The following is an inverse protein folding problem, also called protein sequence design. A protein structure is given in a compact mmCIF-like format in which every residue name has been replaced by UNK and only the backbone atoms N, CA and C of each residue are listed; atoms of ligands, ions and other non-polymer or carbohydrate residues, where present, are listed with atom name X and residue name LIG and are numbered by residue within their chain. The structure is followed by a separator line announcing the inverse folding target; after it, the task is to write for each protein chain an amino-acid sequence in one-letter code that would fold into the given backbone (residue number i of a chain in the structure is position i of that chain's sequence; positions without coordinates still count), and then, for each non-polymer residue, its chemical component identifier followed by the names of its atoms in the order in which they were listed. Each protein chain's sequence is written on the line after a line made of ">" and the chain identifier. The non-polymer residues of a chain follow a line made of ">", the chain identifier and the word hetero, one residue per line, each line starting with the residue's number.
data_IF_807327528035
#
_entry.id   IF_807327528035
#
_cell.length_a   1.000
_cell.length_b   1.000
_cell.length_c   1.000
_cell.angle_alpha   90.00
_cell.angle_beta   90.00
_cell.angle_gamma   90.00
#
_symmetry.space_group_name_H-M   'P 1'
#
loop_
_entity.id
_entity.type
_entity.pdbx_description
1 polymer ?
#
# COMPACT_ATOMS: atom_id res chain seq x y z
N UNK A 1 4.83 31.52 6.65
CA UNK A 1 5.04 31.13 5.66
C UNK A 1 3.97 29.60 5.13
N UNK A 2 3.53 29.69 4.33
CA UNK A 2 3.37 28.38 3.98
C UNK A 2 4.20 26.76 3.88
N UNK A 3 4.19 26.59 4.79
CA UNK A 3 4.50 24.98 4.27
C UNK A 3 3.79 24.22 3.51
N UNK A 4 4.08 23.86 2.45
CA UNK A 4 3.51 23.27 1.23
C UNK A 4 3.19 21.94 1.32
N UNK A 5 4.12 21.19 1.43
CA UNK A 5 4.45 19.71 1.83
C UNK A 5 5.29 19.45 3.52
N UNK A 6 4.39 19.41 4.49
CA UNK A 6 4.91 18.89 5.86
C UNK A 6 4.65 17.67 6.20
N UNK A 7 5.27 16.93 6.89
CA UNK A 7 4.54 15.32 7.83
C UNK A 7 3.15 15.58 8.29
N UNK A 8 2.04 14.16 8.07
CA UNK A 8 0.96 14.52 8.40
C UNK A 8 1.26 12.99 8.98
N UNK A 9 0.93 12.09 10.31
CA UNK A 9 1.09 11.07 10.67
C UNK A 9 0.05 10.32 9.54
N UNK A 10 -1.48 11.23 9.65
CA UNK A 10 -2.48 10.44 9.34
C UNK A 10 -3.21 11.31 8.04
N UNK A 11 -3.95 10.43 7.35
CA UNK A 11 -4.67 11.34 6.19
C UNK A 11 -5.85 12.26 7.31
N UNK A 12 -6.52 12.01 8.79
CA UNK A 12 -6.72 12.62 9.00
C UNK A 12 -6.19 14.04 9.45
N UNK A 13 -4.97 13.71 9.73
CA UNK A 13 -3.93 15.35 10.33
C UNK A 13 -4.09 16.07 8.54
N UNK A 14 -3.71 15.63 7.51
CA UNK A 14 -3.37 16.17 6.38
C UNK A 14 -5.18 16.70 5.99
N UNK A 15 -6.15 16.10 6.33
CA UNK A 15 -7.65 17.00 6.38
C UNK A 15 -7.65 17.78 7.27
N UNK A 16 -7.42 18.06 8.73
CA UNK A 16 -7.85 18.91 9.45
C UNK A 16 -6.57 20.37 8.96
N UNK A 17 -5.60 20.27 8.14
CA UNK A 17 -4.98 21.07 7.81
C UNK A 17 -5.64 22.02 6.58
N UNK A 18 -5.39 21.36 5.55
CA UNK A 18 -6.18 21.13 4.23
C UNK A 18 -6.96 21.80 3.78
N UNK A 19 -8.14 21.19 4.30
CA UNK A 19 -9.39 20.83 4.50
C UNK A 19 -10.22 21.14 5.30
N UNK A 20 -10.03 22.22 6.08
CA UNK A 20 -10.47 22.16 7.79
C UNK A 20 -12.15 22.62 7.49
N UNK A 21 -12.47 23.25 6.21
CA UNK A 21 -13.76 22.94 6.31
C UNK A 21 -14.82 21.15 6.40
N UNK A 22 -14.24 20.46 6.48
CA UNK A 22 -14.49 19.08 6.44
C UNK A 22 -14.71 18.73 8.10
N UNK A 23 -14.18 19.30 8.76
CA UNK A 23 -14.18 19.06 10.35
C UNK A 23 -15.43 20.11 10.49
N UNK A 24 -15.83 21.35 10.17
CA UNK A 24 -16.61 21.92 10.11
C UNK A 24 -18.12 21.11 9.52
N UNK A 25 -18.19 20.92 8.90
CA UNK A 25 -19.18 19.85 7.75
C UNK A 25 -19.71 18.08 8.77
N UNK A 26 -18.64 17.62 9.39
CA UNK A 26 -18.75 16.18 10.10
C UNK A 26 -18.84 16.41 11.66
N UNK A 27 -18.00 17.13 12.04
CA UNK A 27 -17.78 17.16 13.84
C UNK A 27 -18.03 18.55 14.09
N UNK A 28 -18.74 19.50 13.77
CA UNK A 28 -19.32 20.71 13.99
C UNK A 28 -17.78 21.63 14.21
N UNK A 29 -16.93 21.21 13.70
CA UNK A 29 -15.55 22.34 13.73
C UNK A 29 -14.15 21.67 14.54
N UNK A 30 -14.81 20.69 15.19
CA UNK A 30 -14.20 19.76 16.07
C UNK A 30 -12.95 18.97 15.53
N UNK A 31 -11.74 19.36 15.00
CA UNK A 31 -10.22 18.59 14.63
C UNK A 31 -10.69 16.62 14.74
N UNK A 32 -10.34 16.31 13.37
CA UNK A 32 -10.38 14.63 13.73
C UNK A 32 -9.68 14.23 14.18
N UNK A 33 -9.25 12.96 14.92
CA UNK A 33 -8.72 12.14 15.84
C UNK A 33 -7.66 11.86 14.67
N UNK A 34 -6.23 11.99 15.01
CA UNK A 34 -5.21 11.35 14.48
C UNK A 34 -5.92 9.77 14.65
N UNK A 35 -6.11 9.33 13.41
CA UNK A 35 -6.16 7.85 13.34
C UNK A 35 -6.59 7.08 12.30
N UNK A 36 -6.28 5.89 12.02
CA UNK A 36 -6.38 5.11 10.63
C UNK A 36 -6.76 5.91 9.62
N UNK A 37 -6.81 5.83 8.66
CA UNK A 37 -5.71 5.63 7.79
C UNK A 37 -4.25 6.38 7.89
N UNK A 38 -2.99 5.71 8.68
CA UNK A 38 -1.75 6.39 8.36
C UNK A 38 -1.41 6.70 6.75
N UNK A 39 -0.50 7.82 7.02
CA UNK A 39 -0.08 8.65 6.15
C UNK A 39 0.51 7.64 5.19
N UNK A 40 1.67 7.29 5.46
CA UNK A 40 2.76 6.16 5.24
C UNK A 40 1.90 4.80 4.29
N UNK A 41 0.75 4.12 4.97
CA UNK A 41 0.18 3.08 4.70
C UNK A 41 -0.46 3.16 3.43
N UNK A 42 -1.69 4.59 3.33
CA UNK A 42 -2.30 5.36 2.56
C UNK A 42 -1.30 5.08 1.02
N UNK A 43 -0.02 5.75 1.53
CA UNK A 43 0.92 5.68 -0.10
C UNK A 43 1.36 4.25 -0.37
N UNK A 44 1.53 3.30 0.57
CA UNK A 44 2.38 2.26 0.00
C UNK A 44 0.80 1.27 -1.06
N UNK A 45 -0.70 1.65 -0.46
CA UNK A 45 -1.59 1.20 -1.10
C UNK A 45 -1.52 1.91 -2.59
N UNK A 46 -1.76 3.31 -2.44
CA UNK A 46 -1.51 4.30 -3.76
C UNK A 46 0.18 3.43 -4.45
N UNK A 47 1.07 2.97 -4.26
CA UNK A 47 2.18 2.66 -4.93
C UNK A 47 1.54 1.21 -5.77
N UNK A 48 1.12 0.30 -4.64
CA UNK A 48 0.79 -0.92 -5.29
C UNK A 48 -0.29 -0.38 -6.39
N UNK A 49 -1.70 -0.14 -6.02
CA UNK A 49 -2.70 0.28 -7.10
C UNK A 49 -2.18 0.94 -8.76
N UNK A 50 -1.10 1.73 -8.33
CA UNK A 50 -0.84 2.72 -9.51
C UNK A 50 0.34 2.10 -10.56
N UNK A 51 0.90 1.35 -9.49
CA UNK A 51 1.65 0.33 -10.47
C UNK A 51 1.42 -0.86 -10.65
N UNK A 52 0.52 -1.35 -10.37
CA UNK A 52 -0.50 -2.46 -11.20
C UNK A 52 -1.60 -1.86 -12.34
N UNK A 53 -1.99 -0.51 -12.19
CA UNK A 53 -2.67 0.14 -13.62
C UNK A 53 -1.26 0.32 -14.90
N UNK A 54 -0.10 0.89 -14.16
CA UNK A 54 0.48 1.04 -15.41
C UNK A 54 1.46 -0.09 -15.48
N UNK A 55 1.53 -1.46 -14.79
CA UNK A 55 2.07 -2.70 -15.81
C UNK A 55 1.16 -3.20 -16.50
N UNK A 56 -0.37 -3.52 -15.98
CA UNK A 56 -1.60 -3.45 -16.79
C UNK A 56 -1.80 -2.84 -18.36
N UNK A 57 -1.40 -1.36 -17.97
CA UNK A 57 -1.57 -0.81 -19.77
C UNK A 57 -0.19 -1.30 -20.51
N UNK A 58 0.77 -1.52 -19.68
CA UNK A 58 2.14 -1.94 -20.27
C UNK A 58 2.54 -2.97 -21.14
N UNK A 59 2.01 -4.13 -20.13
CA UNK A 59 1.43 -5.60 -20.59
C UNK A 59 0.31 -5.76 -21.42
N UNK A 60 -0.33 -4.78 -21.78
CA UNK A 60 -1.67 -4.99 -22.92
C UNK A 60 -0.73 -4.15 -24.20
N UNK A 61 -0.18 -2.72 -24.05
CA UNK A 61 0.71 -2.09 -25.40
C UNK A 61 1.62 -3.60 -25.83
N UNK A 62 2.64 -4.61 -25.01
CA UNK A 62 3.44 -5.45 -25.48
C UNK A 62 2.33 -6.35 -26.43
N UNK A 63 1.58 -6.60 -25.72
CA UNK A 63 0.38 -8.04 -26.31
C UNK A 63 0.44 -7.15 -27.98
N UNK A 64 0.05 -5.65 -27.69
CA UNK A 64 -0.66 -4.83 -29.25
C UNK A 64 0.59 -5.41 -30.01
N UNK A 65 1.59 -5.09 -29.57
CA UNK A 65 3.32 -5.13 -30.62
C UNK A 65 3.44 -7.11 -30.50
N UNK A 66 2.57 -7.69 -30.39
CA UNK A 66 3.03 -8.77 -30.04
C UNK A 66 4.14 -9.79 -29.70
N UNK A 67 4.74 -8.75 -28.31
CA UNK A 67 6.04 -9.43 -28.30
C UNK A 67 5.57 -9.83 -26.63
N UNK A 68 4.10 -9.85 -26.33
CA UNK A 68 3.45 -11.03 -25.73
C UNK A 68 2.42 -11.83 -26.17
N UNK A 69 2.19 -13.05 -26.02
CA UNK A 69 0.96 -13.72 -26.45
C UNK A 69 0.25 -14.59 -25.48
N UNK A 70 -1.23 -14.89 -25.55
CA UNK A 70 -2.28 -15.12 -24.66
C UNK A 70 -1.78 -16.88 -24.59
N UNK A 71 -1.87 -17.58 -23.61
CA UNK A 71 -1.55 -19.20 -23.50
C UNK A 71 -3.10 -19.58 -23.80
N UNK A 72 -3.23 -20.59 -24.01
CA UNK A 72 -5.12 -21.22 -24.75
C UNK A 72 -5.07 -21.66 -23.05
N UNK A 73 -5.82 -21.40 -21.94
CA UNK A 73 -6.66 -22.31 -21.31
C UNK A 73 -7.68 -22.37 -21.03
N UNK A 74 -8.40 -24.01 -20.75
CA UNK A 74 -9.38 -24.64 -20.65
C UNK A 74 -10.46 -24.09 -19.31
N UNK A 75 -11.09 -23.09 -19.18
CA UNK A 75 -12.14 -22.34 -18.20
C UNK A 75 -13.32 -22.55 -18.49
N UNK A 76 -14.13 -23.12 -17.33
CA UNK A 76 -15.43 -23.80 -17.50
C UNK A 76 -16.41 -22.35 -17.35
N UNK A 77 -17.25 -22.10 -18.46
CA UNK A 77 -17.74 -20.70 -18.15
C UNK A 77 -19.31 -21.36 -17.97
N UNK A 78 -20.08 -20.28 -17.38
CA UNK A 78 -21.46 -20.96 -16.78
C UNK A 78 -22.22 -21.79 -15.75
N UNK A 79 -20.92 -21.92 -14.74
CA UNK A 79 -21.08 -22.59 -14.00
C UNK A 79 -22.47 -21.89 -12.94
N UNK A 80 -22.57 -20.40 -13.18
CA UNK A 80 -23.40 -19.80 -12.18
C UNK A 80 -22.22 -19.01 -11.14
N UNK A 81 -22.87 -18.59 -9.77
CA UNK A 81 -22.83 -18.14 -8.41
C UNK A 81 -22.27 -19.68 -7.86
N UNK A 82 -21.12 -18.86 -7.70
CA UNK A 82 -19.97 -19.90 -6.66
C UNK A 82 -20.55 -19.41 -5.43
N UNK A 83 -20.67 -20.15 -4.49
CA UNK A 83 -21.42 -19.59 -3.00
C UNK A 83 -20.61 -19.50 -2.16
N UNK A 84 -19.78 -20.78 -2.19
CA UNK A 84 -18.48 -20.57 -1.46
C UNK A 84 -17.58 -19.35 -1.39
N UNK A 85 -16.93 -19.12 -2.72
CA UNK A 85 -16.74 -17.59 -3.16
C UNK A 85 -17.01 -16.43 -2.53
N UNK A 86 -18.29 -16.34 -3.12
CA UNK A 86 -19.39 -15.44 -2.54
C UNK A 86 -19.53 -14.73 -0.93
N UNK A 87 -19.71 -15.98 -0.04
CA UNK A 87 -19.61 -16.23 1.33
C UNK A 87 -18.83 -15.85 1.87
N UNK A 88 -17.08 -16.26 1.40
CA UNK A 88 -15.72 -15.80 2.40
C UNK A 88 -15.94 -14.41 1.94
N UNK A 89 -15.96 -13.82 0.49
CA UNK A 89 -15.77 -12.80 -0.05
C UNK A 89 -16.99 -11.60 0.92
N UNK A 90 -17.66 -12.27 1.27
CA UNK A 90 -18.85 -11.21 1.59
C UNK A 90 -18.34 -11.31 3.27
N UNK A 91 -18.34 -12.26 3.49
CA UNK A 91 -17.30 -12.51 5.52
C UNK A 91 -16.03 -11.58 5.44
N UNK A 92 -15.54 -11.56 4.51
CA UNK A 92 -14.02 -10.32 4.68
C UNK A 92 -14.23 -9.08 4.26
N UNK A 93 -15.60 -9.02 3.62
CA UNK A 93 -16.31 -7.53 3.41
C UNK A 93 -16.69 -7.15 4.80
N UNK A 94 -17.68 -7.88 5.38
CA UNK A 94 -18.56 -7.62 6.60
C UNK A 94 -16.86 -7.66 7.53
N UNK A 95 -16.04 -8.28 7.97
CA UNK A 95 -15.26 -7.84 8.40
C UNK A 95 -14.62 -6.34 8.85
N UNK A 96 -14.04 -6.29 7.17
CA UNK A 96 -13.53 -4.90 7.30
C UNK A 96 -14.69 -3.54 7.62
N UNK A 97 -15.68 -3.91 6.61
CA UNK A 97 -16.80 -2.75 6.51
C UNK A 97 -17.45 -2.78 8.17
N UNK A 98 -17.19 -3.85 8.78
CA UNK A 98 -17.46 -3.73 10.59
C UNK A 98 -16.60 -2.49 11.14
N UNK A 99 -15.51 -2.96 11.03
CA UNK A 99 -14.44 -2.17 11.72
C UNK A 99 -13.83 -1.22 10.94
N UNK A 100 -13.70 -0.78 9.92
CA UNK A 100 -13.47 0.20 9.02
C UNK A 100 -14.51 1.43 9.82
N UNK A 101 -15.61 0.86 9.24
CA UNK A 101 -17.13 2.05 9.29
C UNK A 101 -17.15 2.09 10.86
N UNK A 102 -16.98 0.88 11.92
CA UNK A 102 -17.52 1.29 13.00
C UNK A 102 -16.28 2.33 13.81
N UNK A 103 -14.68 2.30 13.18
CA UNK A 103 -13.85 3.54 13.67
C UNK A 103 -14.12 4.70 13.36
N UNK A 104 -14.75 4.90 11.88
CA UNK A 104 -15.47 5.92 11.58
C UNK A 104 -16.41 6.73 12.96
N UNK A 105 -17.61 5.76 13.16
CA UNK A 105 -18.62 6.31 14.28
C UNK A 105 -18.15 6.49 15.30
N UNK A 106 -17.27 5.48 16.28
CA UNK A 106 -15.87 5.71 17.23
C UNK A 106 -15.05 6.29 17.36
N UNK A 107 -14.60 7.43 16.58
CA UNK A 107 -13.67 8.17 16.17
C UNK A 107 -12.32 8.21 17.72
N UNK A 108 -13.45 8.40 18.59
CA UNK A 108 -12.70 8.80 20.00
C UNK A 108 -11.54 8.05 20.15
N UNK A 109 -12.69 6.59 21.05
CA UNK A 109 -12.25 5.37 20.88
C UNK A 109 -11.26 5.21 19.93
N UNK A 110 -11.50 4.74 18.83
CA UNK A 110 -10.72 4.29 17.89
C UNK A 110 -9.13 5.19 17.55
N UNK A 111 -9.04 6.09 18.00
CA UNK A 111 -7.88 7.22 18.30
C UNK A 111 -7.15 6.75 18.89
N UNK A 112 -7.41 6.44 20.08
CA UNK A 112 -6.71 6.01 21.27
C UNK A 112 -5.38 5.01 21.33
N UNK A 113 -5.87 3.63 20.87
CA UNK A 113 -5.16 2.53 21.10
C UNK A 113 -6.04 1.94 19.55
N UNK A 114 -5.06 2.44 18.13
CA UNK A 114 -5.61 1.39 17.32
C UNK A 114 -5.53 0.20 16.63
N UNK A 115 -4.54 -0.31 17.26
CA UNK A 115 -4.49 -1.80 17.41
C UNK A 115 -5.25 -2.50 18.35
N UNK A 116 -5.47 -1.52 19.78
CA UNK A 116 -6.14 -2.26 20.81
C UNK A 116 -7.59 -2.66 20.09
N UNK A 117 -8.07 -1.77 19.27
CA UNK A 117 -9.60 -1.42 18.46
C UNK A 117 -9.45 -2.29 17.15
N UNK A 118 -8.55 -2.24 16.23
CA UNK A 118 -9.02 -3.71 15.65
C UNK A 118 -8.93 -5.17 16.46
N UNK A 119 -8.25 -5.41 17.27
CA UNK A 119 -8.43 -6.64 18.13
C UNK A 119 -9.70 -6.77 19.21
N UNK A 120 -10.42 -5.44 19.27
CA UNK A 120 -11.57 -5.74 20.27
C UNK A 120 -12.69 -6.21 19.26
N UNK A 121 -13.90 -6.34 20.38
CA UNK A 121 -15.30 -6.91 19.84
C UNK A 121 -16.08 -5.34 18.84
N UNK A 122 -15.54 -4.29 19.41
CA UNK A 122 -15.85 -3.13 18.60
C UNK A 122 -16.19 -2.83 17.25
N UNK A 123 -17.30 -2.13 16.64
CA UNK A 123 -17.18 -1.94 15.15
C UNK A 123 -18.99 -1.58 14.85
N UNK A 124 -19.04 -1.55 13.42
CA UNK A 124 -20.73 -1.15 13.05
C UNK A 124 -20.95 -2.29 12.63
N UNK A 125 -22.42 -3.08 12.93
CA UNK A 125 -22.96 -3.71 12.34
C UNK A 125 -23.58 -3.52 10.93
N UNK A 126 -23.79 -2.34 10.47
CA UNK A 126 -24.89 -1.68 9.74
C UNK A 126 -23.65 -1.34 8.91
N UNK A 127 -22.30 -1.41 8.79
CA UNK A 127 -21.32 -1.00 8.11
C UNK A 127 -21.05 -2.37 7.57
N UNK A 128 -20.83 -3.39 8.63
CA UNK A 128 -20.42 -4.85 8.32
C UNK A 128 -21.23 -5.24 7.33
N UNK A 129 -22.77 -5.01 7.58
CA UNK A 129 -23.95 -5.77 6.70
C UNK A 129 -23.56 -4.56 5.02
N UNK A 130 -23.27 -3.31 5.07
CA UNK A 130 -23.12 -2.61 4.26
C UNK A 130 -22.25 -2.99 2.60
N UNK A 131 -21.23 -3.14 3.50
CA UNK A 131 -19.73 -3.70 2.83
C UNK A 131 -20.09 -5.00 2.43
N UNK A 132 -20.87 -5.95 3.41
CA UNK A 132 -20.90 -7.49 3.01
C UNK A 132 -22.21 -7.38 1.60
N UNK A 133 -22.95 -6.59 1.69
CA UNK A 133 -24.12 -6.48 0.26
C UNK A 133 -23.50 -5.75 -0.61
N UNK A 134 -22.33 -4.70 -0.73
CA UNK A 134 -21.35 -4.30 -1.60
C UNK A 134 -20.80 -5.14 -2.50
N UNK A 135 -20.27 -5.93 -1.84
CA UNK A 135 -19.33 -7.11 -2.45
C UNK A 135 -20.52 -8.16 -2.87
N UNK A 136 -21.36 -8.91 -2.49
CA UNK A 136 -21.85 -9.82 -2.83
C UNK A 136 -22.87 -9.70 -4.37
N UNK A 137 -23.62 -8.53 -3.87
CA UNK A 137 -24.41 -8.12 -5.22
C UNK A 137 -23.96 -8.02 -6.52
N UNK A 138 -23.01 -7.54 -6.21
CA UNK A 138 -22.31 -7.16 -7.83
C UNK A 138 -22.08 -8.31 -8.84
N UNK A 139 -20.98 -9.44 -7.78
CA UNK A 139 -20.81 -10.26 -7.99
C UNK A 139 -21.58 -11.74 -8.82
N UNK A 140 -22.47 -11.40 -7.55
CA UNK A 140 -24.07 -12.68 -7.86
C UNK A 140 -24.79 -12.21 -8.99
N UNK A 141 -24.86 -10.45 -9.49
CA UNK A 141 -25.40 -10.25 -10.59
C UNK A 141 -24.64 -10.58 -11.84
N UNK A 142 -23.35 -10.74 -11.92
CA UNK A 142 -22.42 -11.12 -12.83
C UNK A 142 -22.80 -12.08 -13.06
N UNK A 143 -22.39 -13.37 -12.24
CA UNK A 143 -22.29 -14.56 -12.52
C UNK A 143 -23.65 -15.19 -12.53
N UNK A 144 -24.72 -14.51 -12.64
CA UNK A 144 -26.35 -15.02 -13.02
C UNK A 144 -26.62 -14.61 -14.43
N UNK A 145 -25.66 -13.61 -14.71
CA UNK A 145 -25.76 -12.52 -16.40
C UNK A 145 -25.04 -13.72 -17.51
N UNK A 146 -23.87 -14.39 -16.44
CA UNK A 146 -22.55 -15.24 -17.31
C UNK A 146 -23.24 -16.41 -17.33
N UNK A 147 -24.20 -16.93 -16.41
CA UNK A 147 -24.49 -18.32 -16.08
C UNK A 147 -25.33 -18.90 -17.58
N UNK A 148 -24.68 -20.24 -17.55
CA UNK A 148 -25.10 -20.90 -19.10
C UNK A 148 -26.10 -22.08 -18.52
N UNK A 149 -27.24 -22.49 -19.47
CA UNK A 149 -27.90 -23.94 -18.88
C UNK A 149 -27.24 -25.07 -18.97
N UNK A 150 -26.24 -25.18 -19.44
CA UNK A 150 -25.22 -26.34 -19.09
C UNK A 150 -23.57 -25.39 -18.96
N UNK A 151 -22.96 -26.16 -17.80
CA UNK A 151 -21.50 -24.98 -17.91
C UNK A 151 -20.15 -25.23 -19.11
N UNK A 152 -20.14 -24.77 -19.73
CA UNK A 152 -19.22 -25.31 -21.17
C UNK A 152 -18.14 -25.26 -20.86
N UNK A 153 -16.95 -25.76 -21.54
CA UNK A 153 -15.42 -25.68 -21.46
C UNK A 153 -14.83 -25.42 -22.45
N UNK A 154 -14.60 -23.82 -22.31
CA UNK A 154 -14.21 -22.84 -23.68
C UNK A 154 -12.36 -22.74 -23.23
N UNK A 155 -11.60 -23.00 -24.54
CA UNK A 155 -10.23 -22.86 -24.67
C UNK A 155 -10.66 -21.33 -25.03
N UNK A 156 -10.33 -20.29 -23.88
CA UNK A 156 -9.51 -18.82 -24.23
C UNK A 156 -8.33 -18.43 -24.07
N UNK A 157 -7.80 -18.15 -24.82
CA UNK A 157 -6.13 -17.67 -24.78
C UNK A 157 -5.99 -15.84 -23.62
N UNK A 158 -5.69 -16.79 -22.49
CA UNK A 158 -5.51 -15.80 -21.26
C UNK A 158 -3.93 -14.87 -21.56
N UNK A 159 -4.47 -13.80 -21.46
CA UNK A 159 -3.35 -12.80 -21.79
C UNK A 159 -2.78 -12.29 -20.49
N UNK A 160 -1.46 -12.29 -20.52
CA UNK A 160 -0.40 -11.68 -19.67
C UNK A 160 -1.14 -10.49 -18.80
N UNK A 161 -2.24 -9.06 -19.40
CA UNK A 161 -2.22 -8.35 -18.66
C UNK A 161 -3.79 -8.45 -18.04
N UNK A 162 -4.36 -9.75 -18.39
CA UNK A 162 -5.38 -10.23 -17.10
C UNK A 162 -4.66 -11.07 -15.94
N UNK A 163 -3.85 -11.74 -16.05
CA UNK A 163 -2.62 -12.30 -14.75
C UNK A 163 -2.50 -11.17 -13.80
N UNK A 164 -2.72 -9.73 -13.79
CA UNK A 164 -2.14 -9.13 -12.70
C UNK A 164 -2.55 -8.78 -11.67
N UNK A 165 -4.07 -9.38 -11.12
CA UNK A 165 -4.05 -9.92 -10.09
C UNK A 165 -3.75 -10.76 -9.25
N UNK A 166 -3.35 -12.09 -9.95
CA UNK A 166 -2.30 -13.01 -9.42
C UNK A 166 -0.97 -12.85 -8.91
N UNK A 167 -0.51 -11.97 -10.49
CA UNK A 167 0.94 -11.25 -9.83
C UNK A 167 1.05 -10.73 -8.46
N UNK A 168 -0.16 -9.78 -8.70
CA UNK A 168 0.37 -8.71 -7.27
C UNK A 168 -0.43 -9.41 -6.09
N UNK A 169 -0.87 -10.68 -6.14
CA UNK A 169 -1.32 -11.61 -4.78
C UNK A 169 0.03 -11.80 -4.26
N UNK A 170 0.50 -13.05 -5.55
CA UNK A 170 1.65 -13.45 -5.91
C UNK A 170 3.15 -12.64 -5.16
N UNK A 171 3.01 -12.04 -5.42
CA UNK A 171 4.40 -10.45 -5.04
C UNK A 171 4.02 -10.73 -3.97
N UNK A 172 2.45 -9.95 -3.28
CA UNK A 172 2.20 -9.91 -1.77
C UNK A 172 2.91 -10.52 -0.93
N UNK A 173 2.02 -12.12 -0.97
CA UNK A 173 2.34 -13.63 -0.39
C UNK A 173 3.84 -13.73 0.26
N UNK A 174 4.50 -13.21 -1.31
CA UNK A 174 6.20 -14.14 -1.10
C UNK A 174 6.99 -13.00 -0.75
N UNK A 175 6.46 -11.80 -0.94
CA UNK A 175 7.45 -10.59 -0.31
C UNK A 175 7.67 -10.31 0.96
N UNK A 176 6.17 -10.77 1.86
CA UNK A 176 5.96 -10.47 3.20
C UNK A 176 6.85 -11.63 3.49
N UNK A 177 6.31 -12.89 3.17
CA UNK A 177 7.12 -14.12 3.69
C UNK A 177 8.77 -14.15 3.66
N UNK A 178 9.07 -13.72 2.49
CA UNK A 178 10.56 -12.74 1.66
C UNK A 178 11.19 -12.11 3.07
N UNK A 179 10.65 -10.69 3.01
CA UNK A 179 10.90 -9.49 4.11
C UNK A 179 10.98 -10.40 5.59
N UNK A 180 9.67 -10.94 5.99
CA UNK A 180 10.13 -11.89 6.89
C UNK A 180 11.07 -12.53 7.52
N UNK A 181 11.53 -13.24 6.77
CA UNK A 181 12.65 -14.99 6.61
C UNK A 181 14.34 -13.97 7.20
N UNK A 182 14.13 -13.02 5.91
CA UNK A 182 15.31 -11.86 6.08
C UNK A 182 15.14 -10.96 7.34
N UNK A 183 14.20 -10.95 8.01
CA UNK A 183 14.20 -10.19 8.78
C UNK A 183 14.94 -10.86 10.38
N UNK A 184 14.56 -12.16 10.45
CA UNK A 184 14.96 -13.55 11.43
C UNK A 184 16.65 -13.84 11.27
N UNK A 185 17.28 -13.57 9.97
CA UNK A 185 18.12 -14.20 9.68
C UNK A 185 19.11 -12.63 10.05
N UNK A 186 18.93 -11.73 10.40
CA UNK A 186 19.35 -10.70 10.78
C UNK A 186 20.76 -11.11 12.32
N UNK A 187 21.68 -10.72 12.30
CA UNK A 187 22.49 -11.01 13.11
C UNK A 187 22.13 -11.05 14.63
N UNK A 188 21.51 -10.21 14.88
CA UNK A 188 21.23 -9.47 16.38
C UNK A 188 19.66 -10.30 16.94
N UNK A 189 19.05 -10.83 15.52
CA UNK A 189 17.65 -11.52 15.77
C UNK A 189 17.77 -12.92 15.35
N UNK A 190 18.59 -13.48 15.16
CA UNK A 190 18.79 -15.12 14.86
C UNK A 190 18.79 -15.82 16.22
N UNK A 191 19.62 -14.94 17.28
CA UNK A 191 19.60 -15.56 18.14
C UNK A 191 18.53 -15.66 19.10
N UNK A 192 17.61 -14.60 18.81
CA UNK A 192 16.53 -14.51 19.42
C UNK A 192 15.50 -15.39 19.06
N UNK A 193 15.39 -15.44 17.75
CA UNK A 193 14.50 -16.41 17.11
C UNK A 193 14.72 -17.83 17.34
N UNK A 194 15.89 -18.42 17.72
CA UNK A 194 16.31 -19.56 18.15
C UNK A 194 15.35 -20.16 19.48
N UNK A 195 16.05 -18.92 20.54
CA UNK A 195 15.64 -18.83 22.06
C UNK A 195 14.23 -18.95 22.22
N UNK A 196 13.29 -17.91 21.19
CA UNK A 196 12.03 -17.70 21.52
C UNK A 196 11.01 -18.13 20.28
N UNK A 197 11.48 -19.31 19.71
CA UNK A 197 10.57 -20.22 18.56
C UNK A 197 9.29 -20.39 19.36
N UNK A 198 8.58 -20.19 20.59
CA UNK A 198 7.39 -20.54 21.10
C UNK A 198 7.06 -19.60 21.63
N UNK A 199 7.29 -18.36 21.65
CA UNK A 199 6.60 -17.21 22.01
C UNK A 199 6.22 -16.38 20.46
N UNK A 200 6.67 -16.81 19.41
CA UNK A 200 6.35 -16.42 18.15
C UNK A 200 5.04 -17.17 17.34
N UNK A 201 4.97 -18.15 17.67
CA UNK A 201 3.71 -18.80 17.51
C UNK A 201 2.76 -18.89 18.50
N UNK A 202 2.66 -17.95 19.74
CA UNK A 202 1.69 -17.50 20.46
C UNK A 202 1.48 -15.77 20.09
N UNK A 203 2.18 -15.15 19.64
CA UNK A 203 1.78 -14.23 19.22
C UNK A 203 2.17 -13.61 17.54
N UNK A 204 0.89 -13.39 17.48
CA UNK A 204 1.19 -13.27 15.73
C UNK A 204 1.35 -11.62 15.09
N UNK A 205 1.02 -11.07 15.84
CA UNK A 205 1.50 -9.49 16.23
C UNK A 205 3.11 -9.25 15.88
N UNK A 206 4.11 -10.06 16.33
CA UNK A 206 5.17 -10.19 15.95
C UNK A 206 5.71 -10.87 14.79
N UNK A 207 5.12 -11.30 14.12
CA UNK A 207 5.06 -11.87 12.81
C UNK A 207 4.64 -10.66 11.85
N UNK A 208 4.18 -9.53 12.15
CA UNK A 208 4.08 -8.02 11.19
C UNK A 208 4.50 -7.05 11.72
N UNK A 209 5.43 -6.98 12.45
CA UNK A 209 6.45 -6.40 13.02
C UNK A 209 8.10 -6.28 12.42
N UNK A 210 8.91 -5.80 12.53
CA UNK A 210 10.21 -6.07 11.73
C UNK A 210 10.15 -7.42 10.33
N UNK A 211 10.39 -6.05 9.01
CA UNK A 211 10.40 -6.05 7.76
C UNK A 211 11.19 -6.10 6.83
N UNK A 212 12.17 -6.86 6.29
CA UNK A 212 13.76 -6.06 5.47
C UNK A 212 13.18 -5.96 4.25
N UNK A 213 13.48 -4.94 3.74
CA UNK A 213 12.98 -5.02 2.45
C UNK A 213 14.12 -5.68 1.35
N UNK A 214 15.63 -6.15 1.71
CA UNK A 214 16.09 -7.13 1.06
C UNK A 214 15.18 -8.25 0.88
N UNK A 215 14.59 -9.13 1.27
CA UNK A 215 14.19 -10.30 1.87
C UNK A 215 12.74 -10.29 0.81
N UNK A 216 12.29 -9.44 1.03
CA UNK A 216 10.53 -8.90 0.49
C UNK A 216 10.90 -8.83 -1.56
N UNK A 217 12.10 -8.42 -1.34
CA UNK A 217 12.19 -7.90 -3.16
C UNK A 217 13.20 -9.11 -3.79
N UNK A 218 13.86 -9.74 -3.05
CA UNK A 218 14.26 -11.37 -3.95
C UNK A 218 13.28 -12.52 -3.64
N UNK A 219 12.47 -12.51 -2.57
CA UNK A 219 11.64 -13.49 -2.59
C UNK A 219 10.31 -13.09 -3.88
N UNK A 220 10.15 -11.95 -3.40
CA UNK A 220 8.81 -11.40 -4.30
C UNK A 220 9.06 -11.32 -5.75
N UNK A 221 10.22 -11.11 -5.93
CA UNK A 221 10.68 -11.10 -7.91
C UNK A 221 11.33 -12.66 -7.91
N UNK A 222 11.25 -13.82 -7.61
CA UNK A 222 11.40 -14.91 -7.63
C UNK A 222 10.26 -15.53 -7.77
N UNK A 223 9.41 -15.48 -7.03
CA UNK A 223 7.94 -15.74 -7.30
C UNK A 223 7.47 -15.42 -8.31
N UNK A 224 7.43 -13.54 -9.30
CA UNK A 224 7.03 -13.51 -10.38
C UNK A 224 7.83 -14.18 -11.51
N UNK A 225 9.19 -14.43 -11.50
CA UNK A 225 10.25 -14.79 -12.02
C UNK A 225 9.40 -16.57 -12.26
N UNK A 226 9.16 -17.29 -11.44
CA UNK A 226 8.58 -18.59 -11.43
C UNK A 226 7.56 -18.44 -11.75
N UNK A 227 6.66 -17.72 -11.85
CA UNK A 227 5.29 -17.28 -12.12
C UNK A 227 5.22 -17.30 -13.69
N UNK A 228 5.99 -16.13 -14.02
CA UNK A 228 6.13 -16.22 -15.39
C UNK A 228 6.86 -17.36 -16.28
N UNK A 229 7.44 -18.34 -15.82
CA UNK A 229 8.16 -18.94 -16.57
C UNK A 229 7.19 -20.39 -16.66
N UNK A 230 6.43 -20.86 -15.41
CA UNK A 230 4.93 -21.86 -15.23
C UNK A 230 4.26 -21.26 -16.20
N UNK A 231 3.55 -20.21 -16.19
CA UNK A 231 2.88 -19.43 -17.31
C UNK A 231 3.24 -18.99 -18.71
N UNK A 232 4.72 -19.41 -19.25
CA UNK A 232 5.08 -18.90 -20.10
C UNK A 232 4.81 -18.17 -20.91
N UNK A 233 4.96 -16.42 -20.12
CA UNK A 233 5.42 -14.83 -20.49
C UNK A 233 6.64 -15.22 -20.11
N UNK A 234 7.01 -14.58 -21.41
CA UNK A 234 7.99 -14.22 -22.18
C UNK A 234 9.12 -13.29 -20.79
N UNK A 235 9.87 -13.39 -20.05
CA UNK A 235 10.41 -12.88 -18.46
C UNK A 235 10.96 -11.51 -19.24
N UNK A 236 11.59 -11.45 -20.14
CA UNK A 236 12.66 -9.95 -20.54
C UNK A 236 11.49 -9.36 -20.50
N UNK A 237 10.43 -9.23 -21.26
CA UNK A 237 9.47 -8.26 -21.58
C UNK A 237 8.14 -7.83 -20.53
N UNK A 238 7.97 -9.27 -19.68
CA UNK A 238 7.17 -9.15 -18.11
C UNK A 238 8.03 -8.12 -17.24
N UNK A 239 9.81 -8.41 -17.05
CA UNK A 239 10.29 -7.57 -16.49
C UNK A 239 11.00 -6.13 -16.73
N UNK A 240 10.81 -5.61 -18.10
CA UNK A 240 11.11 -4.56 -18.84
C UNK A 240 9.87 -3.69 -18.44
N UNK A 241 8.61 -4.36 -18.40
CA UNK A 241 7.13 -3.84 -18.11
C UNK A 241 7.19 -3.54 -16.46
N UNK A 242 7.68 -4.61 -15.54
CA UNK A 242 7.82 -4.34 -14.25
C UNK A 242 8.93 -3.03 -14.16
N UNK A 243 9.86 -2.88 -14.57
CA UNK A 243 10.90 -1.76 -14.58
C UNK A 243 10.18 -0.68 -14.41
N UNK A 244 9.43 -0.11 -15.26
CA UNK A 244 8.29 0.51 -14.94
C UNK A 244 7.58 1.22 -14.31
N UNK A 245 6.85 0.35 -13.79
CA UNK A 245 5.72 0.00 -12.73
C UNK A 245 6.66 0.13 -11.55
N UNK A 246 7.76 -0.22 -10.94
CA UNK A 246 8.53 -0.52 -10.49
C UNK A 246 9.19 1.29 -9.51
N UNK A 247 9.31 2.14 -10.35
CA UNK A 247 9.70 3.13 -10.44
C UNK A 247 9.12 4.44 -10.07
N UNK A 248 7.54 3.88 -10.29
CA UNK A 248 6.57 4.72 -9.83
C UNK A 248 5.87 4.43 -8.75
N UNK A 249 6.22 3.13 -8.38
CA UNK A 249 6.04 2.30 -6.84
C UNK A 249 6.97 3.04 -5.94
N UNK A 250 7.96 3.33 -6.03
CA UNK A 250 9.49 3.93 -5.65
C UNK A 250 9.16 5.42 -5.20
N UNK A 251 9.10 6.20 -6.35
CA UNK A 251 8.49 7.31 -5.98
C UNK A 251 7.36 7.43 -5.04
N UNK A 252 6.52 7.17 -5.33
CA UNK A 252 4.81 7.32 -4.39
C UNK A 252 5.70 7.14 -2.96
N UNK A 253 5.99 5.80 -3.35
CA UNK A 253 6.91 5.02 -1.74
C UNK A 253 7.35 6.57 -1.11
N UNK A 254 7.84 6.62 -0.93
CA UNK A 254 8.89 7.96 -1.10
C UNK A 254 8.30 9.30 -0.32
N UNK A 255 7.37 9.37 -1.37
CA UNK A 255 6.05 10.48 -0.53
C UNK A 255 5.48 9.57 0.66
N UNK A 256 5.32 8.38 1.21
CA UNK A 256 4.67 7.99 2.07
C UNK A 256 5.64 7.90 2.99
N UNK A 257 7.29 8.20 2.70
CA UNK A 257 8.15 8.42 3.62
C UNK A 257 8.12 9.83 4.05
N UNK A 258 7.99 10.84 3.51
CA UNK A 258 7.56 12.04 3.57
C UNK A 258 6.72 12.64 4.37
N UNK A 259 5.64 11.91 4.02
CA UNK A 259 4.73 12.65 4.97
C UNK A 259 4.37 11.85 6.02
N UNK A 260 4.55 10.91 6.03
CA UNK A 260 4.89 9.57 7.77
C UNK A 260 5.86 10.54 8.38
N UNK A 261 6.74 10.84 8.16
CA UNK A 261 8.38 11.19 9.04
C UNK A 261 8.53 10.02 9.91
N UNK A 262 8.87 9.14 8.91
CA UNK A 262 9.10 7.89 9.20
C UNK A 262 10.72 7.81 9.65
N UNK A 263 11.79 8.50 9.21
CA UNK A 263 12.76 8.39 9.50
C UNK A 263 13.49 8.44 8.49
N UNK A 264 12.74 8.45 7.00
CA UNK A 264 13.88 8.59 5.69
C UNK A 264 14.34 10.13 5.26
N UNK A 265 14.67 10.30 6.29
CA UNK A 265 15.20 11.69 5.89
C UNK A 265 16.87 11.92 5.76
N UNK A 266 17.06 13.17 4.91
CA UNK A 266 18.50 13.30 5.11
C UNK A 266 19.53 13.79 6.08
N UNK A 267 20.63 13.88 6.15
CA UNK A 267 21.66 14.71 7.51
C UNK A 267 21.10 16.34 7.39
N UNK A 268 21.25 16.67 8.99
CA UNK A 268 21.41 17.98 9.34
C UNK A 268 21.58 19.04 7.95
N UNK A 269 20.66 20.18 7.78
CA UNK A 269 20.50 21.23 6.67
C UNK A 269 20.82 22.26 7.52
N UNK A 270 22.32 23.05 7.34
CA UNK A 270 22.44 24.43 7.83
C UNK A 270 23.08 25.51 6.80
N UNK A 271 22.86 24.48 5.43
CA UNK A 271 22.86 25.15 4.28
C UNK A 271 22.03 26.39 3.39
N UNK A 272 22.77 27.44 3.33
CA UNK A 272 21.36 28.85 3.02
C UNK A 272 20.27 28.18 1.86
N UNK A 273 19.27 28.82 2.06
CA UNK A 273 18.15 28.07 1.05
C UNK A 273 18.43 28.70 -0.42
N UNK A 274 18.36 27.66 -1.80
CA UNK A 274 18.26 28.59 -2.48
C UNK A 274 16.92 29.90 -2.56
N UNK A 275 16.54 30.54 -3.51
CA UNK A 275 15.33 31.46 -3.21
C UNK A 275 14.46 30.93 -4.11
N UNK A 276 14.41 29.89 -5.03
CA UNK A 276 13.52 29.20 -6.24
C UNK A 276 12.82 28.07 -4.86
N UNK A 277 13.75 27.70 -4.07
CA UNK A 277 13.67 26.03 -3.68
C UNK A 277 12.00 26.32 -2.42
N UNK A 278 10.77 25.91 -2.49
CA UNK A 278 10.31 26.00 -0.83
C UNK A 278 11.15 25.49 0.37
N UNK A 279 11.11 26.37 1.66
CA UNK A 279 11.78 26.48 2.43
C UNK A 279 11.40 24.51 3.05
N UNK A 280 10.00 23.87 3.34
CA UNK A 280 9.52 22.67 3.37
C UNK A 280 10.43 21.42 2.19
N UNK A 281 10.92 21.86 1.35
CA UNK A 281 11.74 21.14 0.40
C UNK A 281 13.01 21.71 0.97
N UNK A 282 13.64 22.37 1.30
CA UNK A 282 14.90 22.68 1.39
C UNK A 282 15.86 21.73 2.81
N UNK A 283 14.88 22.30 3.88
CA UNK A 283 14.90 22.09 5.53
C UNK A 283 13.69 22.01 6.23
N UNK A 284 13.53 20.65 6.46
CA UNK A 284 12.76 20.43 7.53
C UNK A 284 12.95 19.93 8.55
N UNK A 285 11.83 20.22 9.79
CA UNK A 285 12.03 19.29 11.14
C UNK A 285 11.35 18.59 10.97
N UNK A 286 10.02 17.69 10.25
CA UNK A 286 9.58 16.75 10.33
C UNK A 286 8.40 17.11 11.59
N UNK A 287 8.07 17.93 12.07
CA UNK A 287 7.25 18.35 12.95
C UNK A 287 5.82 17.31 12.57
N UNK A 288 5.76 16.87 13.58
CA UNK A 288 4.62 15.00 14.61
C UNK A 288 5.04 14.06 13.53
N UNK A 289 6.49 13.34 13.71
CA UNK A 289 6.70 12.89 12.88
C UNK A 289 6.58 11.21 13.63
N UNK A 290 5.77 9.83 12.65
CA UNK A 290 5.00 8.93 12.78
C UNK A 290 5.94 8.25 14.27
N UNK A 291 8.06 8.14 14.24
CA UNK A 291 8.07 7.83 15.37
C UNK A 291 8.90 8.57 16.53
N UNK A 292 8.21 10.00 16.34
CA UNK A 292 8.45 10.52 18.12
C UNK A 292 9.95 11.22 17.98
N UNK A 293 10.76 11.36 17.14
CA UNK A 293 11.77 11.38 16.93
C UNK A 293 12.05 12.97 17.30
N UNK A 294 13.31 12.79 18.22
CA UNK A 294 13.58 14.60 18.16
C UNK A 294 13.25 15.23 19.83
N UNK A 295 12.93 16.51 19.68
CA UNK A 295 12.35 17.04 20.84
C UNK A 295 10.78 17.15 21.07
N UNK A 296 10.04 17.45 22.15
CA UNK A 296 8.99 17.65 22.44
C UNK A 296 8.26 19.09 21.95
N UNK A 297 6.83 19.05 20.78
CA UNK A 297 6.82 20.49 20.54
C UNK A 297 5.74 21.25 22.09
N UNK A 298 5.99 22.41 21.64
CA UNK A 298 5.70 23.34 23.05
C UNK A 298 4.28 23.36 23.06
N UNK A 299 3.38 23.14 23.96
CA UNK A 299 1.96 23.07 24.06
C UNK A 299 1.41 22.06 23.47
N UNK A 300 2.08 20.87 22.63
CA UNK A 300 2.01 19.82 22.13
C UNK A 300 1.66 18.50 23.22
N UNK A 301 -0.11 18.12 22.93
CA UNK A 301 -0.45 16.93 23.89
C UNK A 301 -1.27 15.79 22.60
N UNK A 302 -0.85 14.65 23.11
CA UNK A 302 -1.09 13.11 22.13
C UNK A 302 -0.14 12.32 21.83
N UNK A 303 -0.94 11.63 20.80
CA UNK A 303 0.29 11.05 19.70
C UNK A 303 1.02 12.14 18.96
N UNK A 304 2.69 11.83 18.29
CA UNK A 304 3.07 13.00 17.31
C UNK A 304 3.44 14.18 17.94
N UNK A 305 3.91 14.03 18.77
CA UNK A 305 3.99 15.48 19.31
C UNK A 305 5.68 15.75 19.70
N UNK A 306 6.04 15.40 18.31
CA UNK A 306 7.97 15.77 18.46
C UNK A 306 8.45 16.08 17.24
N UNK A 307 9.63 16.82 17.20
CA UNK A 307 10.16 17.22 15.98
C UNK A 307 10.97 17.08 16.07
N UNK A 308 11.74 17.47 14.72
CA UNK A 308 13.95 17.63 14.85
C UNK A 308 14.26 19.15 15.46
N UNK A 309 15.13 18.76 16.18
CA UNK A 309 15.99 19.72 16.48
C UNK A 309 16.47 20.69 15.65
N UNK A 310 16.88 20.09 15.11
CA UNK A 310 17.69 20.88 13.86
C UNK A 310 16.83 20.83 12.31
N UNK A 311 16.46 21.71 11.51
CA UNK A 311 16.39 21.23 9.92
C UNK A 311 16.90 20.42 8.91
N UNK A 312 16.60 19.25 8.69
CA UNK A 312 17.33 18.50 7.81
C UNK A 312 16.91 18.24 5.88
N UNK A 313 17.30 17.75 5.28
CA UNK A 313 17.49 17.51 4.50
C UNK A 313 16.38 16.29 3.99
N UNK A 314 15.18 17.06 3.21
CA UNK A 314 13.95 16.29 2.65
C UNK A 314 14.38 15.28 1.43
N UNK A 315 15.38 14.16 1.86
CA UNK A 315 15.53 13.57 0.85
C UNK A 315 14.55 12.59 0.17
N UNK A 316 13.33 12.16 1.14
CA UNK A 316 12.21 11.26 0.52
C UNK A 316 11.55 11.98 -0.12
N UNK A 317 11.37 13.47 -0.56
CA UNK A 317 10.98 14.37 -1.52
C UNK A 317 11.96 14.20 -2.89
N UNK A 318 13.20 14.35 -2.57
CA UNK A 318 14.11 14.10 -3.63
C UNK A 318 14.19 13.16 -4.34
N UNK A 319 14.13 11.95 -3.74
CA UNK A 319 13.94 10.72 -4.21
C UNK A 319 13.16 10.56 -4.84
N UNK A 320 11.93 11.20 -4.70
CA UNK A 320 10.42 10.76 -5.67
C UNK A 320 10.63 11.91 -6.49
N UNK A 321 11.20 12.88 -6.82
CA UNK A 321 11.24 13.52 -8.34
C UNK A 321 12.38 12.82 -8.99
N UNK A 322 13.69 11.77 -8.56
CA UNK A 322 14.02 11.37 -9.08
C UNK A 322 13.06 10.30 -9.37
N UNK A 323 12.72 9.08 -8.77
CA UNK A 323 12.05 8.45 -9.36
C UNK A 323 11.20 8.51 -10.11
N UNK A 324 9.85 9.48 -10.54
CA UNK A 324 9.32 10.13 -11.38
C UNK A 324 10.04 10.59 -12.51
N UNK A 325 10.73 11.21 -12.35
CA UNK A 325 12.08 11.59 -13.69
C UNK A 325 12.20 10.51 -14.21
N UNK A 326 12.55 9.51 -13.70
CA UNK A 326 12.91 8.36 -14.36
C UNK A 326 11.93 7.34 -15.20
N UNK A 327 10.66 7.60 -14.45
CA UNK A 327 9.45 7.04 -14.66
C UNK A 327 9.05 7.42 -16.19
N UNK A 328 8.87 9.10 -15.95
CA UNK A 328 8.52 9.65 -17.13
C UNK A 328 9.30 9.65 -18.47
N UNK A 329 10.96 9.53 -18.07
CA UNK A 329 11.88 9.32 -19.26
C UNK A 329 11.57 8.15 -19.78
N UNK A 330 11.21 6.39 -18.99
CA UNK A 330 11.61 5.79 -19.50
C UNK A 330 10.02 5.39 -20.61
N UNK A 331 9.09 5.95 -19.67
CA UNK A 331 7.66 6.34 -20.25
C UNK A 331 7.18 6.87 -21.44
N UNK A 332 8.25 8.00 -22.23
CA UNK A 332 7.95 8.38 -23.03
C UNK A 332 9.32 7.87 -24.11
N UNK A 333 10.32 7.48 -23.55
CA UNK A 333 11.20 6.47 -24.76
C UNK A 333 10.97 5.10 -24.81
N UNK A 334 9.94 4.40 -24.46
CA UNK A 334 9.47 3.12 -24.52
C UNK A 334 8.77 3.48 -25.73
N UNK A 335 7.99 4.47 -26.56
CA UNK A 335 7.66 4.65 -27.90
C UNK A 335 7.94 5.10 -29.30
N UNK A 336 9.52 5.13 -28.83
CA UNK A 336 10.89 5.40 -29.48
C UNK A 336 11.52 3.92 -29.67
N UNK A 337 11.68 2.99 -29.16
CA UNK A 337 11.99 2.09 -28.41
C UNK A 337 10.96 0.61 -28.93
#
# INVERSE_FOLDING_TARGET
>A
MVMILRAYPTVFDFINDKLPFLSEMFRDGEPFPSMFPNTYGFFVAMAFLLAALVLRQELKRREELKLLIGHPREIVVGTGPNWTQLLINGAISFFFGYKIIGAFTNMDQASIDQMAYLQSSEGSLLGGILAMALSIFPAYRKAKKEELPKPERRWVDYMPHEQIGEMVVIAAIFGILGAKIFDFLQPDRIQDFFQNMGDLLSNPALFVSGLTVYGGLIFGGLAILIFAYRRKIHIAHLFDALGLSFLLAQGIGRLGCHFSGDGDWGIVNLNPRPSWIPESWWSNTYAHNVINAGEPISGCTGQYCYELSAGVYPTSIYEFFLFLGGFLMLFFLRKKL
#
